data_IF_299095780343
#
_entry.id   IF_299095780343
#
_cell.length_a   1.000
_cell.length_b   1.000
_cell.length_c   1.000
_cell.angle_alpha   90.00
_cell.angle_beta   90.00
_cell.angle_gamma   90.00
#
_symmetry.space_group_name_H-M   'P 1'
#
loop_
_entity.id
_entity.type
_entity.pdbx_description
1 polymer ?
#
# COMPACT_ATOMS: atom_id res chain seq x y z
N UNK A 1 -13.94 25.05 10.31
CA UNK A 1 -14.04 24.00 10.79
C UNK A 1 -14.23 23.87 11.77
N UNK A 2 -15.24 22.51 12.65
CA UNK A 2 -15.08 22.35 14.04
C UNK A 2 -13.84 20.96 14.32
N UNK A 3 -13.15 21.46 15.22
CA UNK A 3 -12.32 20.15 15.17
C UNK A 3 -13.21 19.02 15.91
N UNK A 4 -13.70 18.15 14.89
CA UNK A 4 -14.35 16.74 15.14
C UNK A 4 -13.53 16.16 16.74
N UNK A 5 -12.12 16.11 16.81
CA UNK A 5 -11.44 15.13 18.22
C UNK A 5 -11.49 16.91 19.41
N UNK A 6 -11.94 16.18 20.24
CA UNK A 6 -11.56 16.83 21.71
C UNK A 6 -10.73 16.60 22.57
N UNK A 7 -10.58 15.39 22.23
CA UNK A 7 -9.25 14.44 23.13
C UNK A 7 -8.05 14.81 23.15
N UNK A 8 -7.00 15.24 23.96
CA UNK A 8 -5.46 14.73 23.40
C UNK A 8 -5.10 13.45 23.79
N UNK A 9 -4.33 12.64 22.87
CA UNK A 9 -4.62 11.78 22.51
C UNK A 9 -2.76 11.36 22.70
N UNK A 10 -2.26 9.83 23.56
CA UNK A 10 -0.85 9.33 23.59
C UNK A 10 -0.70 7.75 23.17
N UNK A 11 0.80 7.93 22.37
CA UNK A 11 1.21 6.39 21.91
C UNK A 11 2.61 6.38 21.73
N UNK A 12 3.23 5.59 22.13
CA UNK A 12 4.38 5.12 21.19
C UNK A 12 4.43 5.32 19.89
N UNK A 13 6.03 6.46 19.34
CA UNK A 13 5.70 6.51 17.89
C UNK A 13 6.89 5.21 17.16
N UNK A 14 7.57 4.73 18.27
CA UNK A 14 9.04 3.57 17.83
C UNK A 14 8.29 2.31 17.89
N UNK A 15 8.90 1.53 16.97
CA UNK A 15 8.91 -0.12 16.70
C UNK A 15 8.79 -0.65 18.47
N UNK A 16 8.25 -1.84 18.66
CA UNK A 16 8.38 -2.11 20.14
C UNK A 16 9.11 -2.81 19.83
N UNK A 17 10.40 -2.84 20.61
CA UNK A 17 11.95 -3.70 21.02
C UNK A 17 12.55 -2.81 21.75
N UNK A 18 14.23 -3.13 22.17
CA UNK A 18 14.63 -2.84 22.56
C UNK A 18 15.36 -1.57 22.05
N UNK A 19 15.83 -0.74 22.24
CA UNK A 19 16.35 0.34 21.43
C UNK A 19 17.08 1.42 21.94
N UNK A 20 18.09 2.28 21.44
CA UNK A 20 18.76 3.04 22.16
C UNK A 20 17.82 4.49 22.83
N UNK A 21 16.78 4.43 22.01
CA UNK A 21 15.62 5.83 22.26
C UNK A 21 14.11 4.96 21.61
N UNK A 22 13.24 5.58 22.52
CA UNK A 22 11.22 5.27 22.24
C UNK A 22 11.40 7.38 22.33
N UNK A 23 10.25 7.01 21.39
CA UNK A 23 9.18 7.87 21.31
C UNK A 23 7.86 8.08 21.49
N UNK A 24 7.57 8.58 22.94
CA UNK A 24 5.94 8.81 23.06
C UNK A 24 5.48 10.34 22.43
N UNK A 25 4.22 9.86 21.62
CA UNK A 25 3.45 11.13 21.28
C UNK A 25 2.48 11.78 21.35
N UNK A 26 2.32 13.28 22.00
CA UNK A 26 1.42 13.55 22.51
C UNK A 26 0.96 14.44 22.06
N UNK A 27 -0.72 14.38 21.28
CA UNK A 27 -1.49 15.79 20.38
C UNK A 27 -2.60 15.78 20.91
N UNK A 28 -2.90 16.90 20.99
CA UNK A 28 -4.33 17.19 21.17
C UNK A 28 -4.43 18.62 21.78
N UNK A 29 -5.49 19.12 21.96
CA UNK A 29 -6.03 20.71 22.70
C UNK A 29 -5.32 20.76 23.89
N UNK A 30 -5.00 19.77 24.80
CA UNK A 30 -4.53 19.59 26.32
C UNK A 30 -3.18 19.03 26.24
N UNK A 31 -2.39 18.73 24.98
CA UNK A 31 -1.35 18.42 24.86
C UNK A 31 0.29 19.21 26.00
N UNK A 32 0.13 20.25 25.97
CA UNK A 32 0.78 20.49 26.76
C UNK A 32 1.09 20.55 28.46
N UNK A 33 -0.68 20.94 28.77
CA UNK A 33 -0.84 20.85 30.08
C UNK A 33 -0.88 19.50 30.43
N UNK A 34 -1.29 18.55 29.91
CA UNK A 34 -1.31 16.98 30.07
C UNK A 34 0.49 16.69 30.27
N UNK A 35 1.20 17.18 29.33
CA UNK A 35 2.33 17.00 29.69
C UNK A 35 3.44 17.73 30.92
N UNK A 36 2.96 18.98 31.31
CA UNK A 36 3.31 19.70 32.63
C UNK A 36 3.32 18.91 33.84
N UNK A 37 2.38 17.77 33.44
CA UNK A 37 2.21 16.90 35.01
C UNK A 37 3.38 15.89 35.25
N UNK A 38 4.14 15.84 34.05
CA UNK A 38 5.20 14.98 34.61
C UNK A 38 6.25 15.44 34.10
N UNK A 39 6.56 15.75 32.90
CA UNK A 39 7.86 16.59 32.31
C UNK A 39 8.13 18.08 33.04
N UNK A 40 9.33 18.02 33.75
CA UNK A 40 9.80 18.75 34.48
C UNK A 40 11.22 19.46 33.73
N UNK A 41 11.37 20.37 33.13
CA UNK A 41 12.28 20.89 32.00
C UNK A 41 13.24 21.07 33.16
N UNK A 42 14.30 20.88 32.55
CA UNK A 42 15.72 21.32 33.39
C UNK A 42 15.84 22.60 33.80
N UNK A 43 15.58 23.55 32.64
CA UNK A 43 15.54 25.15 32.58
C UNK A 43 14.54 25.78 33.42
N UNK A 44 13.70 24.66 34.16
CA UNK A 44 12.99 25.09 35.45
C UNK A 44 11.67 25.98 34.71
N UNK A 45 11.72 25.85 33.11
CA UNK A 45 10.82 26.57 32.66
C UNK A 45 9.36 25.42 32.74
N UNK A 46 8.10 26.55 32.10
CA UNK A 46 6.98 25.63 32.02
C UNK A 46 7.37 24.69 30.43
N UNK A 47 6.63 23.80 30.20
CA UNK A 47 7.15 23.39 28.45
C UNK A 47 6.32 24.14 27.70
N UNK A 48 4.93 25.16 27.82
CA UNK A 48 4.48 25.70 27.10
C UNK A 48 4.81 26.78 27.46
N UNK A 49 6.19 27.37 27.66
CA UNK A 49 6.67 28.24 26.96
C UNK A 49 8.02 28.08 26.25
N UNK A 50 8.29 27.12 25.73
CA UNK A 50 9.22 26.64 25.11
C UNK A 50 8.65 27.41 23.65
N UNK A 51 9.79 27.83 22.63
CA UNK A 51 9.26 28.32 21.01
C UNK A 51 8.81 26.75 20.55
N UNK A 52 7.81 27.22 19.61
CA UNK A 52 7.52 25.82 18.88
C UNK A 52 9.05 25.42 17.86
N UNK A 53 9.27 23.77 17.63
CA UNK A 53 10.13 23.31 17.08
C UNK A 53 11.49 23.20 17.86
N UNK A 54 11.35 23.23 19.12
CA UNK A 54 12.77 23.10 20.23
C UNK A 54 12.73 21.92 20.55
N UNK A 55 13.83 21.63 20.98
CA UNK A 55 14.09 20.69 21.64
C UNK A 55 14.89 20.84 22.96
N UNK A 56 14.28 20.17 24.32
CA UNK A 56 14.68 20.72 25.56
C UNK A 56 14.96 19.41 26.51
N UNK A 57 16.09 19.38 27.38
CA UNK A 57 16.27 18.61 27.97
C UNK A 57 15.20 18.59 29.38
N UNK A 58 14.25 17.66 29.96
CA UNK A 58 13.27 17.57 30.95
C UNK A 58 14.19 15.96 31.52
N UNK A 59 13.46 15.84 33.04
CA UNK A 59 12.81 14.71 33.70
C UNK A 59 11.60 14.23 33.44
N UNK A 60 11.54 12.95 33.22
CA UNK A 60 9.91 12.36 33.11
C UNK A 60 10.05 11.63 34.98
N UNK A 61 9.03 12.31 35.17
CA UNK A 61 8.24 11.54 36.64
C UNK A 61 7.30 10.87 37.02
N UNK A 62 7.32 10.14 38.01
CA UNK A 62 6.06 8.80 38.00
C UNK A 62 5.07 9.70 39.21
N UNK A 63 4.38 9.24 39.60
CA UNK A 63 3.05 9.54 40.02
C UNK A 63 3.41 10.01 41.47
N UNK A 64 5.13 9.54 42.03
CA UNK A 64 5.18 9.70 43.55
C UNK A 64 6.09 10.74 43.78
N UNK A 65 6.57 11.76 42.10
CA UNK A 65 7.64 12.49 41.88
C UNK A 65 9.07 11.85 41.69
N UNK A 66 9.55 10.98 41.49
CA UNK A 66 10.33 10.02 41.33
C UNK A 66 10.92 10.33 39.84
N UNK A 67 12.35 10.23 39.99
CA UNK A 67 12.69 10.21 38.29
C UNK A 67 12.58 9.06 37.81
N UNK A 68 11.86 8.87 36.41
CA UNK A 68 11.63 7.70 35.55
C UNK A 68 12.77 7.93 34.77
N UNK A 69 12.84 8.83 34.05
CA UNK A 69 13.90 9.21 33.20
C UNK A 69 14.59 10.41 32.71
N UNK A 70 15.79 10.50 32.13
CA UNK A 70 16.13 11.85 31.47
C UNK A 70 15.60 11.98 30.23
N UNK A 71 14.85 12.65 29.56
CA UNK A 71 14.51 12.72 27.90
C UNK A 71 14.57 13.86 27.35
N UNK A 72 14.55 14.11 26.37
CA UNK A 72 14.46 15.31 25.63
C UNK A 72 12.87 15.19 25.20
N UNK A 73 12.48 16.38 25.43
CA UNK A 73 11.42 16.88 24.86
C UNK A 73 11.32 17.64 23.67
N UNK A 74 10.64 17.81 22.85
CA UNK A 74 10.40 18.37 21.55
C UNK A 74 8.74 19.30 21.85
N UNK A 75 8.42 20.24 21.41
CA UNK A 75 6.99 20.93 21.19
C UNK A 75 6.89 21.30 19.68
N UNK A 76 6.15 20.88 19.59
CA UNK A 76 5.15 21.70 17.99
C UNK A 76 4.07 22.08 18.41
N UNK A 77 3.69 23.61 17.46
CA UNK A 77 2.89 23.82 18.15
C UNK A 77 1.52 24.35 16.86
N UNK A 78 0.26 24.24 17.18
CA UNK A 78 -0.92 24.29 15.48
C UNK A 78 -0.55 25.37 15.42
N UNK A 79 -1.17 25.58 14.04
CA UNK A 79 -0.96 24.19 12.66
C UNK A 79 0.46 23.78 12.37
N UNK A 80 1.23 23.93 13.19
CA UNK A 80 2.88 23.59 12.44
C UNK A 80 3.20 22.30 13.28
N UNK A 81 2.64 21.16 13.09
CA UNK A 81 2.57 19.99 13.61
C UNK A 81 2.39 19.21 12.50
N UNK A 82 2.58 17.68 12.75
CA UNK A 82 2.36 16.55 12.03
C UNK A 82 0.83 16.26 11.36
N UNK A 83 -0.41 16.19 13.07
CA UNK A 83 -1.37 16.07 12.94
C UNK A 83 -2.25 17.51 12.82
N UNK A 84 -1.42 18.43 12.47
CA UNK A 84 -2.23 20.28 12.73
C UNK A 84 -2.01 20.93 14.48
N UNK A 85 -2.17 19.89 15.29
CA UNK A 85 -2.75 20.32 16.90
C UNK A 85 -1.43 20.89 17.30
N UNK A 86 -1.26 20.88 18.23
CA UNK A 86 -0.33 21.12 19.40
C UNK A 86 -0.19 19.73 19.76
N UNK A 87 1.38 19.51 19.62
CA UNK A 87 1.62 18.21 20.09
C UNK A 87 3.72 18.11 20.77
N UNK A 88 3.46 17.18 21.62
CA UNK A 88 4.98 16.86 22.52
C UNK A 88 5.14 15.82 21.92
N UNK A 89 6.53 15.61 21.49
CA UNK A 89 7.37 14.16 21.58
C UNK A 89 8.20 14.63 22.43
N UNK A 90 8.12 12.87 23.35
CA UNK A 90 8.85 12.93 24.52
C UNK A 90 10.53 11.11 24.29
N UNK A 91 10.98 11.84 23.57
CA UNK A 91 12.21 11.44 23.65
C UNK A 91 13.25 10.47 24.34
N UNK A 92 12.86 9.39 25.21
CA UNK A 92 13.35 8.77 26.75
C UNK A 92 14.03 7.47 26.34
N UNK A 93 14.66 6.79 27.02
CA UNK A 93 15.69 5.83 26.79
C UNK A 93 14.56 4.42 26.47
N UNK A 94 15.17 3.88 24.95
CA UNK A 94 14.40 2.36 24.59
C UNK A 94 14.26 1.34 25.03
N UNK A 95 13.91 1.56 26.95
CA UNK A 95 13.67 0.16 27.51
C UNK A 95 11.96 0.02 27.37
N UNK A 96 11.72 -1.09 26.88
CA UNK A 96 10.05 -1.33 26.96
C UNK A 96 9.68 -1.22 28.34
N UNK A 97 9.68 -1.37 29.70
CA UNK A 97 9.50 -1.50 30.43
C UNK A 97 9.14 0.21 30.91
N UNK A 98 10.20 0.74 30.68
CA UNK A 98 10.42 1.98 30.91
C UNK A 98 9.43 3.24 29.98
N UNK A 99 9.61 2.62 28.03
CA UNK A 99 8.70 3.52 27.24
C UNK A 99 6.89 3.70 27.77
N UNK A 100 6.30 2.09 28.45
CA UNK A 100 5.19 1.93 28.51
C UNK A 100 5.12 2.58 30.46
N UNK A 101 5.78 2.47 31.13
CA UNK A 101 5.82 3.46 32.16
C UNK A 101 5.60 5.19 31.75
N UNK A 102 6.45 5.61 30.80
CA UNK A 102 6.12 7.06 30.04
C UNK A 102 4.52 7.18 29.57
N UNK A 103 4.80 6.12 28.87
CA UNK A 103 3.07 6.29 27.91
C UNK A 103 1.90 6.01 29.17
N UNK A 104 1.63 5.17 30.26
CA UNK A 104 1.14 5.12 31.68
C UNK A 104 1.14 7.00 32.30
N UNK A 105 1.78 7.22 32.09
CA UNK A 105 1.95 8.23 33.23
C UNK A 105 1.38 9.83 31.97
N UNK A 106 1.52 9.42 31.04
CA UNK A 106 0.56 10.75 29.73
C UNK A 106 -1.04 10.00 30.01
N UNK A 107 -1.31 8.58 30.19
CA UNK A 107 -2.29 8.11 30.25
C UNK A 107 -2.90 8.86 31.14
N UNK A 108 -2.47 8.59 32.54
CA UNK A 108 -3.13 8.97 34.04
C UNK A 108 -2.72 10.34 34.40
N UNK A 109 -2.28 11.33 33.15
CA UNK A 109 -2.18 12.77 33.06
C UNK A 109 -3.42 13.49 32.15
N UNK A 110 -4.35 12.62 31.87
CA UNK A 110 -5.64 12.69 31.40
C UNK A 110 -5.59 13.25 29.46
N UNK A 111 -3.88 12.43 28.64
CA UNK A 111 -4.46 11.51 27.50
C UNK A 111 -5.00 10.24 27.75
N UNK A 112 -5.75 10.32 26.30
CA UNK A 112 -6.41 8.73 25.84
C UNK A 112 -5.30 8.00 24.95
N UNK A 113 -5.39 6.50 24.85
CA UNK A 113 -4.13 6.25 24.23
C UNK A 113 -4.86 5.92 23.03
N UNK A 114 -4.15 6.22 21.93
CA UNK A 114 -4.17 6.82 20.43
C UNK A 114 -5.08 5.30 19.80
N UNK A 115 -6.18 5.67 18.60
CA UNK A 115 -6.38 3.93 18.12
C UNK A 115 -4.96 3.99 16.90
N UNK A 116 -4.80 2.90 16.25
CA UNK A 116 -4.54 2.91 14.69
C UNK A 116 -4.62 3.94 13.80
N UNK A 117 -3.24 4.51 13.63
CA UNK A 117 -3.43 5.73 12.59
C UNK A 117 -4.51 6.90 12.84
N UNK A 118 -4.63 7.03 14.45
CA UNK A 118 -5.16 7.75 14.68
C UNK A 118 -4.34 9.53 14.00
N UNK A 119 -2.83 10.01 14.62
CA UNK A 119 -2.53 10.81 14.36
C UNK A 119 -2.95 11.25 12.94
N UNK A 120 -2.31 10.24 12.08
CA UNK A 120 -2.68 10.44 10.36
C UNK A 120 -4.21 10.78 10.15
N UNK A 121 -5.03 10.31 10.64
CA UNK A 121 -6.46 10.70 10.60
C UNK A 121 -6.68 12.42 10.67
N UNK A 122 -6.18 12.36 11.94
CA UNK A 122 -6.40 13.99 12.68
C UNK A 122 -5.77 14.43 11.38
N UNK A 123 -3.84 14.23 11.57
CA UNK A 123 -3.93 15.31 9.78
C UNK A 123 -4.76 15.82 8.71
N UNK A 124 -5.01 14.23 8.18
CA UNK A 124 -6.01 14.67 7.06
C UNK A 124 -6.95 15.15 7.25
N UNK A 125 -7.65 15.22 8.45
CA UNK A 125 -9.43 16.01 9.08
C UNK A 125 -8.71 17.86 9.24
N UNK A 126 -7.57 17.93 9.48
CA UNK A 126 -6.90 19.32 9.11
C UNK A 126 -6.08 19.80 8.10
N UNK A 127 -6.44 19.01 6.98
CA UNK A 127 -6.34 19.12 5.59
C UNK A 127 -4.93 19.13 5.09
N UNK A 128 -4.05 18.62 7.00
CA UNK A 128 -2.58 18.45 6.05
C UNK A 128 -2.01 17.55 4.99
N UNK A 129 -3.11 16.47 4.70
CA UNK A 129 -3.07 15.40 3.83
C UNK A 129 -4.03 15.28 3.47
N UNK A 130 -3.79 15.26 1.78
CA UNK A 130 -5.27 14.05 1.37
C UNK A 130 -5.46 12.56 2.10
N UNK A 131 -6.16 12.13 1.13
CA UNK A 131 -6.79 10.15 1.59
C UNK A 131 -5.36 9.72 0.96
N UNK A 132 -5.53 9.99 -0.45
CA UNK A 132 -3.85 9.42 -0.76
C UNK A 132 -2.99 9.68 -0.73
N UNK A 133 -2.02 10.44 0.34
CA UNK A 133 -0.98 10.95 0.79
C UNK A 133 -1.26 10.36 2.17
N UNK A 134 -2.34 10.08 3.12
CA UNK A 134 -2.32 9.24 4.17
C UNK A 134 -1.97 7.50 3.84
N UNK A 135 -2.54 7.46 3.07
CA UNK A 135 -2.14 5.92 2.11
C UNK A 135 -0.42 5.98 1.99
N UNK A 136 0.14 7.18 1.23
CA UNK A 136 1.13 7.23 1.30
C UNK A 136 2.15 6.95 2.00
N UNK A 137 1.55 7.49 3.00
CA UNK A 137 2.34 7.27 4.97
C UNK A 137 3.03 5.83 4.99
N UNK A 138 1.69 4.77 5.12
CA UNK A 138 2.44 3.47 5.44
C UNK A 138 2.86 2.60 4.39
N UNK A 139 2.93 2.85 2.63
CA UNK A 139 3.49 2.49 1.62
C UNK A 139 5.35 3.14 2.08
N UNK A 140 5.26 4.04 2.43
CA UNK A 140 6.48 4.21 2.76
C UNK A 140 7.68 3.56 3.82
N UNK A 141 6.20 3.76 4.82
CA UNK A 141 6.84 2.92 6.08
C UNK A 141 7.12 1.07 5.53
N UNK A 142 6.23 0.39 4.74
CA UNK A 142 6.40 -0.89 4.60
C UNK A 142 6.71 -0.87 3.31
N UNK A 143 7.91 -0.13 2.91
CA UNK A 143 8.65 -0.57 1.57
C UNK A 143 9.77 -1.28 2.07
N UNK A 144 9.34 -2.38 1.44
CA UNK A 144 10.55 -3.56 0.99
C UNK A 144 11.30 -3.41 0.00
N UNK A 145 11.20 -2.25 -1.44
CA UNK A 145 12.26 -2.45 -2.32
C UNK A 145 12.38 -0.60 -2.57
N UNK A 146 13.28 -0.21 -2.84
CA UNK A 146 14.05 1.12 -3.05
C UNK A 146 13.16 1.61 -4.16
N UNK A 147 12.27 0.58 -4.99
CA UNK A 147 10.78 1.08 -5.94
C UNK A 147 10.40 1.60 -5.21
N UNK A 148 9.25 0.59 -4.88
CA UNK A 148 7.95 0.61 -3.56
C UNK A 148 8.48 2.34 -2.91
N UNK A 149 9.86 2.40 -2.51
CA UNK A 149 10.07 3.50 -1.50
C UNK A 149 10.04 4.88 -2.57
N UNK A 150 10.25 5.07 -3.31
CA UNK A 150 10.64 6.00 -4.77
C UNK A 150 9.06 6.67 -4.71
N UNK A 151 7.74 5.20 -5.20
CA UNK A 151 6.49 5.41 -5.58
C UNK A 151 5.77 6.12 -4.41
N UNK A 152 5.52 5.09 -3.37
CA UNK A 152 5.32 5.61 -2.21
C UNK A 152 5.61 7.42 -1.29
N UNK A 153 6.98 7.79 -1.64
CA UNK A 153 7.26 9.20 -1.53
C UNK A 153 6.77 9.89 -2.22
N UNK A 154 6.74 9.60 -3.58
CA UNK A 154 6.06 10.92 -4.93
C UNK A 154 5.01 10.56 -4.59
N UNK A 155 3.82 9.22 -4.15
CA UNK A 155 2.48 10.01 -3.99
C UNK A 155 2.07 10.36 -2.57
N UNK A 156 3.07 10.38 -1.52
CA UNK A 156 3.64 11.44 -0.84
C UNK A 156 3.08 13.19 -0.95
N UNK A 157 4.26 12.97 -1.60
CA UNK A 157 5.14 14.14 -2.43
C UNK A 157 3.38 14.96 -2.91
N UNK A 158 2.28 14.49 -3.12
CA UNK A 158 1.24 14.35 -3.49
C UNK A 158 1.08 14.85 -5.22
N UNK A 159 1.57 13.34 -5.44
CA UNK A 159 1.68 13.00 -7.34
C UNK A 159 0.13 12.66 -7.65
N UNK A 160 -0.19 11.83 -7.07
CA UNK A 160 -1.89 11.70 -7.22
C UNK A 160 -2.57 13.02 -6.95
N UNK A 161 -2.69 13.17 -5.78
CA UNK A 161 -3.76 14.50 -5.38
C UNK A 161 -3.37 15.64 -6.46
N UNK A 162 -2.47 16.02 -7.34
CA UNK A 162 -2.04 17.22 -8.55
C UNK A 162 -3.28 16.28 -9.66
N UNK A 163 -2.61 15.11 -10.01
CA UNK A 163 -3.27 14.46 -11.23
C UNK A 163 -4.80 14.43 -11.23
N UNK A 164 -5.49 13.75 -9.78
CA UNK A 164 -6.90 13.87 -9.69
C UNK A 164 -7.36 15.28 -9.91
N UNK A 165 -6.77 16.15 -9.06
CA UNK A 165 -7.22 17.78 -9.37
C UNK A 165 -7.10 18.46 -10.50
N UNK A 166 -6.11 17.77 -11.48
CA UNK A 166 -6.25 18.39 -12.71
C UNK A 166 -7.69 17.81 -13.08
N UNK A 167 -7.77 16.53 -12.98
CA UNK A 167 -9.12 16.15 -13.72
C UNK A 167 -10.21 15.99 -12.99
N UNK A 168 -10.50 16.30 -11.85
CA UNK A 168 -11.82 16.66 -11.10
C UNK A 168 -12.07 18.54 -11.72
N UNK A 169 -10.96 19.37 -11.50
CA UNK A 169 -11.04 20.56 -12.32
C UNK A 169 -11.80 20.56 -13.35
N UNK A 170 -11.26 20.12 -14.04
CA UNK A 170 -11.53 19.64 -15.54
C UNK A 170 -13.12 19.17 -16.15
N UNK A 171 -13.43 17.82 -15.27
CA UNK A 171 -14.83 17.63 -15.11
C UNK A 171 -15.52 18.65 -14.41
N UNK A 172 -15.48 19.61 -13.60
CA UNK A 172 -15.78 20.90 -12.79
C UNK A 172 -16.14 21.63 -14.36
N UNK A 173 -15.25 22.24 -14.93
CA UNK A 173 -15.36 23.16 -15.95
C UNK A 173 -16.09 22.16 -17.20
N UNK A 174 -16.56 21.57 -17.79
CA UNK A 174 -17.59 20.83 -18.33
C UNK A 174 -18.81 20.90 -17.84
N UNK A 175 -18.98 20.65 -16.85
CA UNK A 175 -20.71 20.63 -15.90
C UNK A 175 -20.75 22.23 -16.07
N UNK A 176 -20.05 23.08 -15.39
CA UNK A 176 -20.42 24.41 -15.28
C UNK A 176 -20.47 25.03 -16.82
N UNK A 177 -20.19 24.71 -17.54
CA UNK A 177 -20.80 25.16 -19.35
C UNK A 177 -21.82 24.61 -19.44
N UNK A 178 -22.11 22.91 -19.30
CA UNK A 178 -23.68 23.07 -19.68
C UNK A 178 -24.58 23.46 -18.80
N UNK A 179 -24.05 23.74 -17.01
CA UNK A 179 -25.64 24.17 -16.48
C UNK A 179 -25.79 25.88 -17.19
N UNK A 180 -24.48 26.70 -17.19
CA UNK A 180 -24.82 28.09 -18.04
C UNK A 180 -25.63 27.89 -19.20
N UNK A 181 -25.97 26.85 -20.03
CA UNK A 181 -26.18 26.66 -21.15
C UNK A 181 -27.88 26.21 -20.85
N UNK A 182 -28.02 25.44 -19.64
CA UNK A 182 -29.80 25.22 -19.23
C UNK A 182 -30.03 26.37 -18.57
N UNK A 183 -29.74 27.32 -17.99
CA UNK A 183 -29.52 28.15 -16.63
C UNK A 183 -30.32 29.45 -17.97
N UNK A 184 -29.33 29.85 -19.13
CA UNK A 184 -29.71 30.78 -19.80
C UNK A 184 -29.72 30.41 -21.32
N UNK A 185 -30.41 29.92 -21.53
CA UNK A 185 -30.42 29.39 -22.78
C UNK A 185 -31.12 30.50 -24.46
N UNK A 186 -31.60 31.73 -24.02
CA UNK A 186 -31.86 32.97 -24.87
C UNK A 186 -30.26 33.93 -25.29
N UNK A 187 -28.85 33.38 -24.18
CA UNK A 187 -28.63 34.38 -23.91
C UNK A 187 -26.92 32.99 -24.68
N UNK A 188 -26.22 33.77 -26.13
CA UNK A 188 -25.48 32.81 -26.26
C UNK A 188 -24.27 32.72 -25.75
N UNK A 189 -24.28 31.99 -24.28
CA UNK A 189 -23.34 32.13 -23.31
C UNK A 189 -22.80 30.58 -23.18
N UNK A 190 -23.03 29.77 -24.40
CA UNK A 190 -22.24 28.81 -24.19
C UNK A 190 -20.59 28.96 -24.21
N UNK A 191 -19.79 28.91 -23.45
CA UNK A 191 -18.88 28.96 -23.48
C UNK A 191 -17.73 27.64 -24.44
N UNK A 192 -18.78 26.47 -24.40
CA UNK A 192 -18.32 25.29 -24.93
C UNK A 192 -19.22 24.84 -25.81
N UNK A 193 -18.62 24.67 -27.04
CA UNK A 193 -19.76 23.70 -27.90
C UNK A 193 -19.88 22.21 -28.14
N UNK A 194 -20.98 21.31 -28.61
CA UNK A 194 -21.23 19.99 -28.52
C UNK A 194 -19.56 19.33 -28.63
N UNK A 195 -19.00 20.23 -29.56
CA UNK A 195 -17.42 19.95 -30.04
C UNK A 195 -16.52 19.65 -28.95
N UNK A 196 -16.92 20.28 -28.60
CA UNK A 196 -15.85 21.14 -27.38
C UNK A 196 -15.80 20.57 -26.01
N UNK A 197 -17.00 20.33 -25.54
CA UNK A 197 -17.92 19.50 -24.64
C UNK A 197 -16.89 17.67 -24.95
N UNK A 198 -17.21 17.53 -25.91
CA UNK A 198 -16.57 16.05 -26.71
C UNK A 198 -15.39 15.48 -26.91
N UNK A 199 -14.62 17.03 -27.12
CA UNK A 199 -13.10 16.92 -26.67
C UNK A 199 -12.50 16.99 -25.27
N UNK A 200 -13.61 17.88 -24.33
CA UNK A 200 -12.83 18.03 -23.05
C UNK A 200 -13.29 16.42 -22.30
N UNK A 201 -14.27 15.79 -22.57
CA UNK A 201 -14.75 14.38 -22.02
C UNK A 201 -13.67 13.22 -22.71
N UNK A 202 -13.09 13.07 -23.51
CA UNK A 202 -12.24 12.38 -24.42
C UNK A 202 -11.00 12.89 -23.76
N UNK A 203 -10.40 13.65 -23.71
CA UNK A 203 -9.04 14.62 -22.43
C UNK A 203 -9.17 14.06 -21.13
N UNK A 204 -10.25 14.46 -20.48
CA UNK A 204 -10.61 13.66 -19.19
C UNK A 204 -10.42 11.50 -19.10
N UNK A 205 -10.81 11.14 -20.41
CA UNK A 205 -10.89 9.54 -20.34
C UNK A 205 -9.78 9.11 -20.82
N UNK A 206 -9.11 9.56 -21.37
CA UNK A 206 -7.29 9.46 -21.36
C UNK A 206 -6.70 9.76 -20.67
N UNK A 207 -6.70 10.65 -19.76
CA UNK A 207 -6.05 11.15 -18.21
C UNK A 207 -6.43 10.22 -17.77
N UNK A 208 -7.66 9.26 -17.36
CA UNK A 208 -8.24 8.62 -15.93
C UNK A 208 -7.65 6.85 -16.65
N UNK A 209 -7.89 6.68 -18.18
CA UNK A 209 -6.98 5.60 -18.63
C UNK A 209 -5.59 5.00 -18.29
N UNK A 210 -4.64 6.44 -18.39
CA UNK A 210 -3.29 6.40 -18.11
C UNK A 210 -3.44 5.82 -16.14
N UNK A 211 -4.10 6.93 -15.65
CA UNK A 211 -3.97 6.27 -14.08
C UNK A 211 -4.24 4.64 -14.25
N UNK A 212 -5.63 4.71 -14.84
CA UNK A 212 -5.68 3.15 -14.50
C UNK A 212 -4.96 2.34 -14.94
N UNK A 213 -3.87 2.24 -16.17
CA UNK A 213 -2.92 1.46 -16.75
C UNK A 213 -1.87 1.53 -15.75
N UNK A 214 -1.48 2.29 -15.17
CA UNK A 214 -0.56 2.49 -13.88
C UNK A 214 -0.75 1.37 -12.85
N UNK A 215 -1.63 0.83 -12.50
CA UNK A 215 -2.59 0.35 -11.55
C UNK A 215 -1.27 -1.25 -11.50
N UNK A 216 -1.38 -1.63 -12.30
CA UNK A 216 -0.90 -3.21 -12.61
C UNK A 216 0.50 -3.33 -12.28
N UNK A 217 1.15 -2.29 -12.56
CA UNK A 217 2.89 -1.98 -12.30
C UNK A 217 3.13 -1.52 -10.58
N UNK A 218 1.64 -0.37 -10.36
CA UNK A 218 1.75 0.00 -9.01
C UNK A 218 2.05 -1.09 -7.71
N UNK A 219 0.62 -1.60 -8.21
CA UNK A 219 0.53 -2.39 -7.52
C UNK A 219 1.05 -3.76 -7.01
N UNK A 220 2.26 -4.07 -8.05
CA UNK A 220 3.07 -5.18 -8.16
C UNK A 220 4.38 -4.23 -6.86
N UNK A 221 4.48 -3.37 -7.23
CA UNK A 221 5.99 -2.98 -6.54
C UNK A 221 5.31 -2.13 -5.17
N UNK A 222 4.05 -2.13 -4.84
CA UNK A 222 3.64 -1.82 -3.36
C UNK A 222 2.92 -2.25 -2.92
N UNK A 223 2.53 -3.06 -2.97
CA UNK A 223 1.68 -4.44 -2.34
C UNK A 223 2.20 -6.04 -2.31
N UNK A 224 2.74 -6.22 -3.85
CA UNK A 224 2.70 -7.33 -4.24
C UNK A 224 1.89 -8.14 -5.07
N UNK A 225 2.08 -8.99 -5.55
CA UNK A 225 2.19 -10.00 -6.26
C UNK A 225 1.55 -11.30 -5.38
N UNK A 226 -0.08 -12.00 -5.59
CA UNK A 226 0.30 -13.14 -4.90
C UNK A 226 0.92 -14.18 -5.88
N UNK A 227 1.71 -14.94 -5.18
CA UNK A 227 2.79 -16.18 -5.68
C UNK A 227 2.57 -17.33 -5.73
N UNK A 228 2.38 -18.22 -6.20
CA UNK A 228 2.54 -19.87 -5.50
C UNK A 228 3.87 -20.32 -6.30
N UNK A 229 4.62 -21.14 -5.72
CA UNK A 229 5.50 -22.34 -6.38
C UNK A 229 4.63 -23.21 -6.69
N UNK A 230 4.68 -23.84 -8.06
CA UNK A 230 3.71 -25.17 -8.00
C UNK A 230 4.28 -26.44 -8.54
N UNK A 231 4.17 -27.64 -8.59
CA UNK A 231 4.51 -28.67 -9.33
C UNK A 231 4.90 -29.86 -8.50
N UNK A 232 5.32 -30.73 -9.40
CA UNK A 232 5.28 -32.01 -7.97
C UNK A 232 5.99 -32.18 -7.02
N UNK A 233 6.10 -33.27 -6.02
CA UNK A 233 7.20 -33.69 -5.09
C UNK A 233 8.10 -33.30 -5.66
N UNK A 234 9.49 -33.04 -5.03
CA UNK A 234 11.29 -33.11 -5.60
C UNK A 234 11.47 -32.69 -6.99
N UNK A 235 10.39 -31.62 -7.47
CA UNK A 235 10.88 -30.95 -8.33
C UNK A 235 12.00 -29.78 -8.44
N UNK A 236 12.47 -29.42 -6.80
CA UNK A 236 12.86 -28.33 -6.14
C UNK A 236 12.89 -26.88 -5.81
N UNK A 237 10.78 -26.95 -5.97
CA UNK A 237 10.13 -26.06 -5.20
C UNK A 237 10.96 -24.99 -4.16
N UNK A 238 11.12 -26.23 -2.98
CA UNK A 238 11.67 -25.49 -1.74
C UNK A 238 13.47 -25.05 -2.16
N UNK A 239 13.86 -25.18 -3.04
CA UNK A 239 15.31 -24.88 -3.73
C UNK A 239 15.12 -23.21 -4.30
N UNK A 240 13.99 -23.21 -5.53
CA UNK A 240 13.31 -21.79 -5.78
C UNK A 240 13.01 -20.66 -4.97
N UNK A 241 12.24 -21.21 -3.76
CA UNK A 241 11.69 -20.65 -2.93
C UNK A 241 13.14 -19.84 -1.94
N UNK A 242 14.20 -20.51 -1.60
CA UNK A 242 15.02 -20.37 -0.87
C UNK A 242 15.82 -19.45 -1.96
N UNK A 243 16.12 -20.01 -3.05
CA UNK A 243 16.93 -19.16 -4.53
C UNK A 243 16.10 -17.57 -4.52
N UNK A 244 14.80 -17.65 -4.18
CA UNK A 244 14.56 -15.73 -4.00
C UNK A 244 14.68 -15.35 -2.60
N UNK A 245 14.35 -16.01 -1.79
CA UNK A 245 14.57 -15.65 -0.11
C UNK A 245 15.89 -15.30 0.19
N UNK A 246 17.29 -15.88 -0.05
CA UNK A 246 17.95 -15.90 0.39
C UNK A 246 19.01 -14.71 0.30
N UNK A 247 18.23 -13.64 -0.13
CA UNK A 247 18.83 -12.32 -0.46
C UNK A 247 17.88 -11.18 0.24
N UNK A 248 16.60 -11.65 0.10
CA UNK A 248 15.99 -10.71 0.30
C UNK A 248 14.46 -10.79 1.08
N UNK A 249 14.56 -11.84 2.34
CA UNK A 249 13.55 -11.56 3.16
C UNK A 249 13.26 -10.62 3.32
N UNK A 250 12.40 -9.85 3.29
CA UNK A 250 11.53 -8.89 4.15
C UNK A 250 11.11 -9.09 5.55
N UNK A 251 11.68 -8.42 6.39
CA UNK A 251 11.76 -8.69 7.78
C UNK A 251 10.21 -8.36 7.86
N UNK A 252 9.27 -9.50 7.69
CA UNK A 252 7.96 -9.34 8.14
C UNK A 252 7.72 -9.22 9.87
N UNK A 253 7.46 -8.09 10.46
CA UNK A 253 7.16 -7.77 11.39
C UNK A 253 5.81 -8.47 11.86
N UNK A 254 5.99 -9.40 13.02
CA UNK A 254 5.11 -10.43 13.81
C UNK A 254 4.15 -8.70 13.98
N UNK A 255 3.59 -8.32 13.41
CA UNK A 255 1.88 -7.96 13.50
C UNK A 255 1.20 -8.92 14.51
N UNK A 256 1.36 -9.01 15.84
CA UNK A 256 0.80 -9.99 16.49
C UNK A 256 -0.90 -9.31 17.20
N UNK A 257 -1.64 -10.24 15.91
CA UNK A 257 -3.15 -10.04 15.73
C UNK A 257 -3.58 -10.85 14.80
N UNK A 258 -2.68 -11.10 13.19
CA UNK A 258 -3.44 -11.71 12.33
C UNK A 258 -3.36 -13.47 12.01
N UNK A 259 -3.91 -14.44 13.02
CA UNK A 259 -3.77 -15.41 13.13
C UNK A 259 -4.70 -16.36 12.82
N UNK A 260 -5.44 -15.71 11.49
CA UNK A 260 -6.67 -16.53 10.60
C UNK A 260 -6.18 -16.06 9.03
N UNK A 261 -5.37 -15.21 8.61
CA UNK A 261 -4.96 -15.53 7.52
C UNK A 261 -3.61 -16.38 6.75
N UNK A 262 -3.64 -17.16 6.05
CA UNK A 262 -2.37 -17.82 5.89
C UNK A 262 -0.98 -16.85 5.52
N UNK A 263 0.02 -17.57 6.28
CA UNK A 263 1.17 -16.97 6.75
C UNK A 263 1.92 -16.61 5.23
N UNK A 264 1.80 -15.56 4.87
CA UNK A 264 2.46 -15.45 3.57
C UNK A 264 3.78 -14.96 3.51
N UNK A 265 5.17 -15.37 2.94
CA UNK A 265 6.21 -14.60 3.21
C UNK A 265 6.19 -13.53 1.62
N UNK A 266 6.80 -12.75 2.14
CA UNK A 266 7.06 -11.76 1.02
C UNK A 266 8.80 -11.73 0.55
N UNK A 267 8.47 -11.72 -0.30
CA UNK A 267 10.10 -11.34 -1.02
C UNK A 267 10.55 -10.54 -2.01
N UNK A 268 11.22 -9.67 -1.81
CA UNK A 268 11.44 -8.48 -2.98
C UNK A 268 12.04 -9.64 -4.38
N UNK A 269 11.61 -9.47 -5.87
CA UNK A 269 12.15 -9.81 -6.47
C UNK A 269 12.55 -8.38 -7.80
N UNK A 270 13.79 -8.07 -7.38
CA UNK A 270 13.99 -6.82 -8.15
C UNK A 270 13.33 -5.64 -7.59
N UNK A 271 12.43 -5.14 -8.29
CA UNK A 271 11.33 -3.74 -8.36
C UNK A 271 10.31 -4.28 -7.58
N UNK A 272 9.80 -5.61 -8.02
CA UNK A 272 8.00 -6.26 -7.85
C UNK A 272 8.74 -6.94 -6.22
N UNK A 273 7.40 -6.91 -5.76
CA UNK A 273 7.17 -7.51 -4.46
C UNK A 273 6.29 -9.00 -4.94
N UNK A 274 6.79 -9.96 -4.24
CA UNK A 274 6.22 -10.94 -4.18
C UNK A 274 5.68 -11.91 -3.31
N UNK A 275 4.23 -11.93 -2.68
CA UNK A 275 3.69 -12.71 -1.39
C UNK A 275 3.89 -14.38 -1.60
N UNK A 276 4.48 -15.05 -1.23
CA UNK A 276 4.35 -16.15 -1.65
C UNK A 276 3.34 -16.99 -0.62
N UNK A 277 2.47 -17.91 -1.39
CA UNK A 277 1.64 -18.30 0.11
C UNK A 277 2.59 -20.01 0.74
N UNK A 278 2.21 -20.32 1.58
CA UNK A 278 2.86 -21.51 2.53
C UNK A 278 2.07 -23.01 1.65
N UNK A 279 2.78 -23.34 0.53
CA UNK A 279 2.48 -24.02 -0.36
C UNK A 279 3.69 -24.88 -0.30
N UNK A 280 5.10 -24.28 0.37
CA UNK A 280 6.48 -24.57 0.04
C UNK A 280 6.78 -24.35 1.85
N UNK A 281 6.32 -25.44 2.55
CA UNK A 281 7.27 -26.59 3.89
C UNK A 281 7.57 -25.91 4.76
N UNK A 282 7.94 -24.91 5.04
CA UNK A 282 8.46 -24.33 6.26
C UNK A 282 8.84 -25.01 7.59
N UNK A 283 7.64 -26.27 7.84
CA UNK A 283 7.94 -26.93 8.81
C UNK A 283 7.92 -28.44 8.40
N UNK A 284 9.32 -29.03 8.48
CA UNK A 284 9.66 -30.07 7.94
C UNK A 284 8.73 -31.42 9.07
N UNK A 285 7.53 -32.00 8.75
CA UNK A 285 6.79 -33.03 9.29
C UNK A 285 6.33 -33.76 8.18
N UNK A 286 6.22 -34.97 9.05
CA UNK A 286 6.03 -36.50 8.46
C UNK A 286 4.44 -36.59 8.28
N UNK A 287 4.79 -37.18 6.85
CA UNK A 287 3.19 -37.97 6.33
C UNK A 287 1.98 -37.40 6.41
N UNK A 288 1.04 -37.15 6.99
CA UNK A 288 -0.19 -36.79 7.51
C UNK A 288 -0.49 -35.20 6.88
N UNK A 289 0.92 -34.58 6.50
CA UNK A 289 0.81 -33.17 5.97
C UNK A 289 0.29 -33.04 4.81
N UNK A 290 0.70 -33.70 3.75
CA UNK A 290 0.75 -33.86 2.23
C UNK A 290 -0.54 -33.77 1.87
N UNK A 291 -1.24 -34.12 2.02
CA UNK A 291 -2.91 -34.08 1.59
C UNK A 291 -3.13 -32.62 1.83
N UNK A 292 -3.24 -32.40 3.22
CA UNK A 292 -3.30 -31.18 3.69
C UNK A 292 -2.52 -29.74 3.03
N UNK A 293 -1.31 -30.16 2.84
CA UNK A 293 -0.58 -29.52 1.58
C UNK A 293 -1.12 -29.46 0.00
N UNK A 294 -1.63 -30.77 -0.32
CA UNK A 294 -2.09 -30.72 -1.81
C UNK A 294 -3.32 -29.86 -1.77
N UNK A 295 -4.36 -29.83 -0.74
CA UNK A 295 -5.48 -28.73 -0.88
C UNK A 295 -4.92 -27.38 -0.63
N UNK A 296 -4.34 -27.18 0.27
CA UNK A 296 -3.75 -25.80 0.33
C UNK A 296 -2.93 -25.33 -0.74
N UNK A 297 -2.53 -25.96 -1.73
CA UNK A 297 -1.66 -25.62 -3.25
C UNK A 297 -2.42 -25.34 -3.95
N UNK A 298 -3.65 -26.12 -3.92
CA UNK A 298 -4.99 -25.85 -4.58
C UNK A 298 -5.65 -24.55 -4.40
N UNK A 299 -5.92 -24.47 -3.13
CA UNK A 299 -6.13 -22.93 -2.90
C UNK A 299 -5.43 -21.75 -3.17
N UNK A 300 -4.33 -22.14 -3.19
CA UNK A 300 -3.41 -21.11 -3.45
C UNK A 300 -3.12 -20.61 -4.89
N UNK A 301 -3.37 -21.97 -5.60
CA UNK A 301 -3.39 -22.35 -7.39
C UNK A 301 -4.03 -20.95 -7.47
N UNK A 302 -5.61 -21.21 -6.93
CA UNK A 302 -6.67 -20.23 -7.67
C UNK A 302 -6.58 -19.05 -7.15
N UNK A 303 -6.30 -18.46 -6.27
CA UNK A 303 -6.14 -17.00 -5.66
C UNK A 303 -4.36 -16.73 -6.24
N UNK A 304 -4.08 -17.03 -7.22
CA UNK A 304 -3.23 -17.06 -7.75
C UNK A 304 -2.34 -15.53 -8.81
N UNK A 305 -2.03 -14.69 -8.86
CA UNK A 305 -1.26 -13.60 -10.17
C UNK A 305 -0.35 -14.58 -10.99
N UNK A 306 0.55 -15.09 -9.62
CA UNK A 306 1.71 -15.34 -10.60
C UNK A 306 2.12 -16.88 -10.55
N UNK A 307 2.15 -18.08 -11.41
CA UNK A 307 2.58 -19.46 -11.07
C UNK A 307 3.83 -19.66 -11.47
N UNK A 308 4.73 -20.00 -10.69
CA UNK A 308 5.95 -20.88 -10.86
C UNK A 308 6.11 -22.06 -11.05
N UNK A 309 5.87 -22.21 -12.11
CA UNK A 309 5.22 -23.83 -12.72
C UNK A 309 7.23 -24.41 -12.56
N UNK A 310 7.50 -25.50 -11.87
CA UNK A 310 8.96 -26.43 -11.41
C UNK A 310 8.24 -27.31 -12.11
N UNK A 311 9.25 -27.90 -12.64
CA UNK A 311 9.48 -29.32 -13.39
C UNK A 311 10.91 -29.83 -13.33
N UNK A 312 11.25 -30.75 -12.97
CA UNK A 312 12.55 -31.57 -13.31
C UNK A 312 13.27 -31.29 -14.35
N UNK A 313 14.03 -31.15 -15.07
CA UNK A 313 14.88 -31.21 -16.24
C UNK A 313 15.27 -32.48 -16.06
N UNK A 314 15.67 -32.90 -15.70
CA UNK A 314 16.59 -34.43 -15.57
C UNK A 314 15.97 -35.78 -15.74
N UNK A 315 14.88 -35.62 -15.43
CA UNK A 315 13.49 -37.08 -15.17
C UNK A 315 12.82 -36.81 -16.83
N UNK A 316 12.31 -37.71 -17.16
CA UNK A 316 11.58 -38.06 -18.01
C UNK A 316 9.77 -37.19 -17.53
N UNK A 317 8.85 -36.78 -18.23
CA UNK A 317 7.37 -36.24 -18.03
C UNK A 317 6.54 -37.07 -17.56
N UNK A 318 6.44 -37.26 -16.47
CA UNK A 318 5.45 -38.16 -15.89
C UNK A 318 3.50 -38.03 -15.83
N UNK A 319 2.51 -38.66 -15.44
CA UNK A 319 1.52 -38.26 -15.43
C UNK A 319 1.26 -37.35 -14.88
N UNK A 320 1.72 -37.31 -13.42
CA UNK A 320 1.51 -36.15 -12.60
C UNK A 320 2.41 -34.57 -13.22
N UNK A 321 3.02 -34.87 -13.90
CA UNK A 321 3.32 -33.21 -14.53
C UNK A 321 2.39 -32.79 -15.77
N UNK A 322 1.78 -33.86 -16.10
CA UNK A 322 1.19 -33.48 -17.27
C UNK A 322 -0.57 -32.72 -15.99
N UNK A 323 -0.51 -33.40 -15.22
CA UNK A 323 -2.04 -32.70 -13.85
C UNK A 323 -0.74 -31.24 -13.77
N UNK A 324 -0.14 -31.40 -13.51
CA UNK A 324 0.56 -30.10 -13.18
C UNK A 324 0.25 -28.99 -14.57
N UNK A 325 1.04 -29.26 -15.39
CA UNK A 325 -0.05 -28.79 -17.00
C UNK A 325 -1.37 -28.29 -16.86
N UNK A 326 -1.76 -29.32 -16.48
CA UNK A 326 -3.62 -29.14 -17.00
C UNK A 326 -4.19 -27.95 -15.99
N UNK A 327 -3.88 -27.93 -14.40
CA UNK A 327 -4.08 -27.18 -13.53
C UNK A 327 -3.73 -25.89 -13.66
N UNK A 328 -1.99 -25.64 -13.94
CA UNK A 328 -1.95 -24.10 -14.42
C UNK A 328 -2.40 -23.75 -15.73
N UNK A 329 -2.56 -24.54 -16.68
CA UNK A 329 -3.30 -24.19 -17.82
C UNK A 329 -4.78 -23.56 -17.65
N UNK A 330 -5.53 -24.43 -16.84
CA UNK A 330 -6.62 -23.67 -16.32
C UNK A 330 -6.89 -22.18 -15.67
N UNK A 331 -5.40 -22.49 -14.59
CA UNK A 331 -5.67 -20.97 -14.01
C UNK A 331 -4.35 -19.90 -14.85
N UNK A 332 -4.23 -19.99 -15.71
CA UNK A 332 -3.94 -19.03 -16.64
C UNK A 332 -4.84 -18.76 -17.62
N UNK A 333 -5.82 -19.58 -18.53
CA UNK A 333 -7.10 -19.20 -18.67
C UNK A 333 -7.29 -18.33 -17.90
N UNK A 334 -7.90 -18.40 -16.81
CA UNK A 334 -8.59 -17.32 -16.08
C UNK A 334 -7.86 -16.10 -15.09
N UNK A 335 -6.33 -15.65 -16.36
CA UNK A 335 -5.84 -14.77 -16.34
C UNK A 335 -4.73 -14.60 -15.48
N UNK A 336 -4.31 -15.63 -14.71
CA UNK A 336 -2.76 -15.93 -13.81
C UNK A 336 -1.63 -15.97 -14.86
N UNK A 337 -0.33 -14.76 -14.57
CA UNK A 337 1.11 -15.23 -15.25
C UNK A 337 1.87 -16.22 -15.37
N UNK A 338 2.56 -16.77 -15.99
CA UNK A 338 3.28 -18.24 -15.38
C UNK A 338 4.21 -18.12 -16.31
N UNK A 339 5.57 -18.51 -14.94
CA UNK A 339 6.69 -18.74 -15.32
C UNK A 339 6.95 -20.29 -15.45
N UNK A 340 7.39 -20.95 -16.32
CA UNK A 340 7.63 -22.27 -16.23
C UNK A 340 8.92 -22.50 -16.11
N UNK A 341 9.34 -23.38 -15.72
CA UNK A 341 11.03 -23.51 -14.93
C UNK A 341 11.08 -25.18 -15.06
N UNK A 342 12.04 -25.36 -15.76
CA UNK A 342 12.68 -26.59 -15.85
C UNK A 342 14.43 -26.46 -15.09
N UNK A 343 13.94 -26.98 -13.81
CA UNK A 343 15.06 -26.79 -13.06
C UNK A 343 16.23 -28.30 -12.61
N UNK A 344 16.82 -28.17 -12.33
CA UNK A 344 18.24 -28.97 -12.32
C UNK A 344 18.62 -29.14 -13.74
N UNK A 345 19.09 -27.96 -14.49
CA UNK A 345 19.30 -27.99 -15.61
C UNK A 345 20.92 -28.42 -15.60
N UNK A 346 21.34 -28.51 -14.32
CA UNK A 346 22.68 -28.98 -14.17
C UNK A 346 22.94 -30.04 -15.02
N UNK A 347 21.96 -31.37 -14.75
CA UNK A 347 21.93 -32.67 -15.08
C UNK A 347 21.48 -32.93 -16.42
N UNK A 348 21.92 -33.61 -17.33
CA UNK A 348 21.07 -33.96 -18.87
C UNK A 348 19.89 -33.63 -19.06
N UNK A 349 19.08 -33.03 -19.64
CA UNK A 349 17.92 -32.79 -20.25
C UNK A 349 17.32 -34.00 -20.27
N UNK A 350 16.12 -34.28 -19.55
CA UNK A 350 14.93 -35.67 -20.00
C UNK A 350 13.44 -35.42 -20.08
N UNK A 351 13.08 -33.82 -19.93
CA UNK A 351 11.73 -33.29 -19.60
C UNK A 351 11.70 -33.07 -21.02
N UNK A 352 10.53 -33.26 -21.47
CA UNK A 352 9.72 -32.25 -22.53
C UNK A 352 9.46 -30.89 -22.90
N UNK A 353 11.05 -30.48 -23.05
CA UNK A 353 10.24 -28.68 -23.04
C UNK A 353 9.71 -28.36 -24.69
N UNK A 354 9.30 -28.91 -25.25
CA UNK A 354 8.47 -28.48 -26.29
C UNK A 354 6.80 -29.05 -25.78
N UNK A 355 6.39 -29.89 -24.76
CA UNK A 355 5.20 -29.96 -24.64
C UNK A 355 4.90 -29.28 -24.02
N UNK A 356 5.62 -28.40 -22.98
CA UNK A 356 5.41 -27.60 -21.55
C UNK A 356 5.09 -26.25 -22.47
N UNK A 357 5.79 -26.13 -23.36
CA UNK A 357 5.48 -24.82 -24.69
C UNK A 357 4.38 -25.22 -25.49
N UNK A 358 3.96 -25.88 -25.76
CA UNK A 358 2.82 -26.18 -26.24
C UNK A 358 1.29 -26.24 -25.52
N UNK A 359 1.86 -26.57 -24.24
CA UNK A 359 0.37 -26.57 -23.19
C UNK A 359 0.66 -25.19 -22.50
N UNK A 360 1.65 -24.74 -22.11
CA UNK A 360 1.51 -23.16 -21.76
C UNK A 360 1.28 -22.17 -22.14
N UNK A 361 2.26 -22.22 -23.95
CA UNK A 361 2.46 -21.02 -24.45
C UNK A 361 3.44 -20.71 -24.39
N UNK A 362 3.90 -20.75 -23.26
CA UNK A 362 5.40 -20.01 -23.10
C UNK A 362 6.63 -20.31 -22.84
N UNK A 363 7.94 -20.46 -23.49
CA UNK A 363 8.87 -21.15 -23.17
C UNK A 363 9.54 -21.04 -21.60
N UNK A 364 9.93 -22.54 -21.38
CA UNK A 364 10.45 -22.51 -20.14
C UNK A 364 11.91 -22.08 -19.90
N UNK A 365 12.02 -21.91 -18.73
CA UNK A 365 13.14 -21.54 -18.21
C UNK A 365 14.27 -22.23 -17.61
N UNK A 366 15.18 -22.51 -17.88
CA UNK A 366 15.97 -23.85 -17.51
C UNK A 366 17.22 -23.23 -16.81
N UNK A 367 16.64 -23.72 -15.39
CA UNK A 367 17.61 -23.27 -14.00
C UNK A 367 18.25 -24.09 -13.59
N UNK A 368 19.50 -24.20 -12.77
CA UNK A 368 20.07 -24.73 -11.72
C UNK A 368 19.47 -24.03 -10.32
N UNK A 369 18.51 -24.47 -10.09
CA UNK A 369 17.97 -23.48 -8.63
C UNK A 369 19.31 -23.29 -7.27
N UNK A 370 20.01 -24.11 -7.09
CA UNK A 370 20.97 -24.55 -6.28
C UNK A 370 22.29 -23.92 -6.61
N UNK A 371 22.27 -23.25 -8.10
CA UNK A 371 23.08 -21.99 -8.75
C UNK A 371 22.84 -20.66 -8.41
N UNK A 372 23.17 -19.79 -7.51
CA UNK A 372 22.97 -18.49 -6.95
C UNK A 372 22.31 -17.40 -8.40
N UNK A 373 23.54 -17.84 -9.21
CA UNK A 373 23.27 -16.74 -10.69
C UNK A 373 21.92 -16.63 -11.13
N UNK A 374 21.39 -18.22 -11.31
CA UNK A 374 20.05 -18.27 -11.86
C UNK A 374 18.94 -17.33 -11.16
N UNK A 375 19.34 -16.59 -10.00
CA UNK A 375 18.36 -16.11 -9.39
C UNK A 375 18.11 -14.20 -10.15
N UNK A 376 19.13 -14.19 -11.14
CA UNK A 376 18.76 -13.05 -11.77
C UNK A 376 18.16 -12.95 -12.79
N UNK A 377 18.44 -14.28 -13.56
CA UNK A 377 17.37 -14.52 -14.55
C UNK A 377 16.10 -14.89 -14.33
N UNK A 378 15.73 -15.50 -13.20
CA UNK A 378 14.39 -15.33 -12.69
C UNK A 378 14.31 -14.32 -12.33
N UNK A 379 14.39 -13.03 -11.89
CA UNK A 379 14.06 -12.00 -11.54
C UNK A 379 14.13 -11.04 -12.23
N UNK A 380 14.52 -11.03 -13.45
CA UNK A 380 14.31 -10.18 -14.86
C UNK A 380 13.14 -10.68 -14.96
N UNK A 381 12.76 -12.01 -15.29
CA UNK A 381 11.97 -12.56 -15.79
C UNK A 381 10.57 -11.87 -15.29
N UNK A 382 10.33 -11.82 -13.91
CA UNK A 382 9.39 -11.61 -12.61
C UNK A 382 9.31 -10.33 -13.40
N UNK A 383 9.85 -9.41 -13.50
CA UNK A 383 10.22 -8.13 -13.72
C UNK A 383 9.70 -7.34 -15.00
N UNK A 384 10.34 -8.60 -15.97
CA UNK A 384 9.34 -8.12 -17.37
C UNK A 384 7.52 -8.20 -17.75
N UNK A 385 7.05 -9.14 -16.48
CA UNK A 385 6.00 -9.50 -16.73
C UNK A 385 4.79 -8.34 -16.03
N UNK A 386 5.33 -7.74 -15.43
CA UNK A 386 4.68 -6.11 -14.44
C UNK A 386 5.17 -4.97 -14.83
N UNK A 387 6.42 -4.79 -15.69
CA UNK A 387 7.52 -3.17 -15.96
C UNK A 387 6.59 -3.02 -16.86
N UNK A 388 5.62 -2.26 -17.09
CA UNK A 388 5.06 -1.42 -18.31
C UNK A 388 5.88 -0.46 -18.55
N UNK A 389 6.86 0.02 -19.27
CA UNK A 389 7.15 0.88 -19.98
C UNK A 389 8.30 1.59 -19.05
N UNK A 390 8.44 2.96 -19.16
CA UNK A 390 9.04 3.90 -17.67
C UNK A 390 8.63 4.70 -16.97
N UNK A 391 7.56 4.11 -16.66
CA UNK A 391 6.83 4.65 -15.40
C UNK A 391 7.36 4.37 -13.69
N UNK A 392 8.56 3.62 -13.70
CA UNK A 392 8.88 3.99 -12.69
C UNK A 392 10.35 5.04 -12.67
N UNK A 393 10.18 5.61 -13.76
CA UNK A 393 11.30 7.07 -14.25
C UNK A 393 10.29 8.00 -14.28
N UNK A 394 9.54 8.60 -14.76
CA UNK A 394 9.00 9.75 -14.70
C UNK A 394 8.20 10.00 -13.92
N UNK A 395 7.75 11.09 -13.38
CA UNK A 395 6.82 12.27 -12.42
C UNK A 395 5.50 11.85 -12.35
N UNK A 396 5.22 10.56 -12.87
CA UNK A 396 3.02 10.39 -13.25
C UNK A 396 3.18 9.86 -12.04
N UNK A 397 1.77 10.02 -11.84
CA UNK A 397 1.29 9.84 -10.59
C UNK A 397 1.07 8.27 -11.02
N UNK A 398 1.05 7.40 -10.28
CA UNK A 398 0.85 5.97 -10.33
C UNK A 398 0.48 5.09 -9.02
N UNK A 399 -1.22 4.23 -8.73
CA UNK A 399 -1.91 3.72 -8.37
C UNK A 399 -1.85 2.80 -8.04
N UNK A 400 -1.48 2.76 -6.45
CA UNK A 400 -1.07 1.78 -5.93
C UNK A 400 -1.76 0.58 -5.75
N UNK A 401 -3.15 1.05 -5.04
CA UNK A 401 -3.63 0.15 -4.51
C UNK A 401 -5.13 -0.16 -5.05
N UNK A 402 -5.99 -0.99 -4.41
CA UNK A 402 -7.32 -1.23 -5.03
C UNK A 402 -8.19 -0.48 -4.77
N UNK A 403 -8.20 0.16 -3.90
CA UNK A 403 -9.34 1.58 -3.54
C UNK A 403 -9.07 2.68 -4.27
N UNK A 404 -7.93 3.01 -4.66
CA UNK A 404 -7.87 4.24 -5.62
C UNK A 404 -8.36 3.45 -6.80
N UNK A 405 -7.84 2.49 -7.40
CA UNK A 405 -8.21 1.40 -8.54
C UNK A 405 -9.50 1.71 -8.79
N UNK A 406 -10.39 1.37 -7.99
CA UNK A 406 -11.79 1.52 -7.93
C UNK A 406 -11.97 2.49 -8.31
N UNK A 407 -11.83 3.91 -7.26
CA UNK A 407 -12.29 5.00 -7.92
C UNK A 407 -11.72 5.62 -9.26
N UNK A 408 -10.97 5.65 -9.65
CA UNK A 408 -10.77 5.63 -10.93
C UNK A 408 -10.99 4.69 -11.82
N UNK A 409 -11.54 3.88 -11.82
CA UNK A 409 -12.27 2.82 -12.84
C UNK A 409 -13.87 3.23 -12.69
N UNK A 410 -14.31 3.65 -11.88
CA UNK A 410 -15.87 3.83 -11.61
C UNK A 410 -15.60 4.92 -12.01
N UNK A 411 -14.70 6.42 -11.76
CA UNK A 411 -15.08 7.44 -12.94
C UNK A 411 -14.30 7.22 -14.26
N UNK A 412 -13.60 6.41 -14.97
CA UNK A 412 -13.93 6.06 -16.00
C UNK A 412 -15.18 5.74 -16.78
N UNK A 413 -15.74 4.82 -15.67
CA UNK A 413 -16.66 4.21 -16.41
C UNK A 413 -17.83 5.42 -16.97
N UNK A 414 -17.76 5.80 -15.73
CA UNK A 414 -18.86 7.14 -15.88
C UNK A 414 -19.01 8.43 -16.75
N UNK A 415 -17.13 8.52 -17.03
CA UNK A 415 -16.56 9.18 -18.13
C UNK A 415 -17.31 8.65 -19.43
N UNK A 416 -16.92 7.60 -19.67
CA UNK A 416 -17.47 6.43 -20.76
C UNK A 416 -18.71 6.69 -21.67
N UNK A 417 -19.39 6.30 -20.31
CA UNK A 417 -21.30 6.71 -19.83
C UNK A 417 -21.55 8.26 -20.70
N UNK A 418 -20.87 8.86 -19.73
CA UNK A 418 -21.21 10.67 -20.99
C UNK A 418 -20.58 11.07 -22.12
N UNK A 419 -19.96 10.14 -22.71
CA UNK A 419 -19.08 10.61 -24.30
C UNK A 419 -20.50 9.63 -24.75
N UNK A 420 -20.90 8.40 -24.06
CA UNK A 420 -22.11 7.75 -25.11
C UNK A 420 -23.36 8.61 -25.01
N UNK A 421 -23.96 9.41 -23.97
CA UNK A 421 -24.96 9.80 -23.55
C UNK A 421 -25.10 10.87 -24.41
N UNK A 422 -23.63 12.26 -24.81
CA UNK A 422 -23.95 13.59 -25.62
C UNK A 422 -24.04 13.06 -26.98
N UNK A 423 -23.70 11.87 -27.54
CA UNK A 423 -24.21 11.21 -28.89
C UNK A 423 -25.82 11.26 -28.82
N UNK A 424 -26.18 10.63 -28.19
CA UNK A 424 -27.69 9.23 -28.49
C UNK A 424 -28.61 10.25 -27.20
N UNK A 425 -28.06 10.86 -26.02
CA UNK A 425 -29.51 11.43 -25.05
C UNK A 425 -29.46 12.59 -24.50
N UNK A 426 -28.64 12.94 -25.21
CA UNK A 426 -28.15 14.83 -25.07
C UNK A 426 -27.18 15.16 -23.75
N UNK A 427 -26.87 16.19 -23.66
CA UNK A 427 -26.20 17.17 -22.48
C UNK A 427 -26.20 16.78 -21.41
N UNK A 428 -27.48 16.59 -20.92
CA UNK A 428 -27.85 17.35 -19.78
C UNK A 428 -27.74 15.68 -18.83
N UNK A 429 -28.07 14.61 -19.84
CA UNK A 429 -27.58 13.16 -19.22
C UNK A 429 -26.52 12.67 -19.00
N UNK A 430 -25.14 13.70 -20.02
CA UNK A 430 -24.08 13.42 -20.14
C UNK A 430 -23.24 14.40 -18.87
N UNK A 431 -23.91 15.26 -18.46
CA UNK A 431 -23.63 16.05 -17.61
C UNK A 431 -23.51 15.32 -16.13
N UNK A 432 -25.23 14.75 -16.10
CA UNK A 432 -24.62 13.97 -14.68
C UNK A 432 -24.04 12.99 -14.76
N UNK A 433 -23.81 12.12 -15.65
CA UNK A 433 -22.57 10.95 -15.68
C UNK A 433 -21.26 11.43 -15.49
N UNK A 434 -20.78 13.39 -16.12
CA UNK A 434 -19.76 13.91 -15.53
C UNK A 434 -19.79 14.37 -14.14
N UNK A 435 -21.04 14.03 -13.41
CA UNK A 435 -20.95 14.27 -11.79
C UNK A 435 -21.16 13.26 -11.35
N UNK A 436 -21.40 12.07 -11.29
CA UNK A 436 -20.73 10.83 -11.04
C UNK A 436 -19.64 10.39 -11.02
N UNK A 437 -18.49 10.75 -12.14
CA UNK A 437 -17.43 10.59 -12.36
C UNK A 437 -16.35 12.12 -11.45
N UNK A 438 -17.21 12.95 -11.16
CA UNK A 438 -16.55 13.98 -10.24
C UNK A 438 -16.63 13.33 -8.44
N UNK A 439 -17.89 12.89 -8.41
CA UNK A 439 -17.85 12.08 -7.09
C UNK A 439 -17.05 11.02 -6.85
N UNK A 440 -17.21 9.71 -7.48
CA UNK A 440 -15.93 8.74 -7.65
C UNK A 440 -14.45 8.96 -7.40
N UNK A 441 -14.13 10.53 -8.23
CA UNK A 441 -12.94 10.88 -8.28
C UNK A 441 -12.41 11.81 -6.76
N UNK A 442 -13.63 12.29 -6.20
CA UNK A 442 -13.62 13.07 -4.98
C UNK A 442 -13.56 12.02 -3.84
N UNK A 443 -13.71 10.72 -3.56
CA UNK A 443 -13.77 9.48 -2.71
C UNK A 443 -11.93 9.06 -2.75
N UNK A 444 -11.50 9.36 -4.06
CA UNK A 444 -9.93 8.79 -3.99
C UNK A 444 -9.28 9.94 -3.13
N UNK A 445 -9.36 11.05 -3.40
CA UNK A 445 -8.41 12.21 -2.41
C UNK A 445 -9.05 13.02 -1.02
N UNK A 446 -9.99 12.31 -0.97
CA UNK A 446 -11.12 12.27 0.09
C UNK A 446 -11.91 13.83 0.24
N UNK A 447 -12.18 14.53 -0.92
CA UNK A 447 -13.01 15.53 -0.77
C UNK A 447 -14.31 14.95 -1.01
N UNK A 448 -14.74 13.61 -1.30
CA UNK A 448 -16.25 13.08 -0.62
C UNK A 448 -16.33 12.12 -0.16
N UNK A 449 -15.72 11.50 0.93
CA UNK A 449 -15.75 10.72 1.15
C UNK A 449 -16.18 10.33 2.68
N UNK A 450 -16.89 8.52 2.87
CA UNK A 450 -17.40 8.15 4.20
C UNK A 450 -16.85 7.88 5.27
N UNK A 451 -17.37 8.52 6.16
CA UNK A 451 -16.70 7.77 7.58
C UNK A 451 -16.11 6.69 7.69
N UNK A 452 -16.64 5.56 7.53
CA UNK A 452 -16.70 3.86 7.39
C UNK A 452 -15.16 3.58 6.69
N UNK A 453 -15.53 4.12 5.36
CA UNK A 453 -13.55 4.52 4.63
C UNK A 453 -12.33 4.99 4.80
N UNK A 454 -12.78 6.42 5.61
CA UNK A 454 -11.94 6.46 6.44
C UNK A 454 -11.48 5.72 7.62
N UNK A 455 -12.31 5.01 8.54
CA UNK A 455 -12.12 3.87 9.36
C UNK A 455 -11.10 2.93 9.04
N UNK A 456 -11.89 1.95 7.78
CA UNK A 456 -11.11 1.10 7.25
C UNK A 456 -9.75 1.55 6.57
N UNK A 457 -10.09 2.93 6.25
CA UNK A 457 -7.71 2.81 5.58
C UNK A 457 -6.90 2.76 7.22
N UNK A 458 -8.09 4.15 8.04
CA UNK A 458 -6.72 4.06 9.62
C UNK A 458 -6.56 2.79 10.01
N UNK A 459 -7.44 2.48 10.15
CA UNK A 459 -7.25 0.53 10.88
C UNK A 459 -6.42 -0.51 10.40
N UNK A 460 -5.57 -0.16 8.94
CA UNK A 460 -4.77 -0.72 8.75
C UNK A 460 -3.50 0.14 9.44
N UNK A 461 -3.22 1.08 9.84
CA UNK A 461 -1.96 1.64 10.39
C UNK A 461 -1.82 1.35 11.60
N UNK A 462 -0.59 1.44 11.76
CA UNK A 462 0.15 0.77 13.05
C UNK A 462 -0.35 1.85 14.34
N UNK A 463 -0.48 1.67 15.65
CA UNK A 463 -0.58 2.58 16.91
C UNK A 463 0.74 3.98 16.52
N UNK A 464 0.28 4.85 17.01
CA UNK A 464 1.31 5.55 17.11
C UNK A 464 2.00 6.49 16.04
N UNK A 465 0.60 6.34 15.03
CA UNK A 465 1.32 7.05 13.60
C UNK A 465 -0.29 7.78 12.91
#
# INVERSE_FOLDING_TARGET
MYSMFTSTIAAVSTPRGKGGIAVIRISGPDAFSVCENFIHMKSGKPLSSLCANTASLARVLDSEGETLDEAVVTVYRAPHSYTGEDTVEISCHGGILLTEAVLSRALSCGAVAAGPGEFTRRAFSQGKLSLSEAEAVIGVIDAQTHAALKLSRKNLEGAIHRKTDEVYTKIGTLISSVYAAIDFPDEDLMDITKEGLREGIGAVKEALQALASSYRTGHAVCEGVRTVIFGKPNTGKSTILNLLAEKNRAIVTDIAGTTRDVVCETVAAGDIILRLSDTAGIRKSTDAVERIGVAKSMEALDDAELILAVFDASSPMEEEDREVLSLVRARMETGAQVIAILNKSDLPAKADAALIRQQLGCSPLFLCAQDRECRAVLVSHIEQLWKSGDLLQGDDAVIANARQFASVSSALSHVSDASAALDTLGVDIACTQLEAAMASLGELDGRQVTEDIVDRIFHNFCVGK
#
